data_IF_574283739140
#
_entry.id   IF_574283739140
#
_cell.length_a   1.000
_cell.length_b   1.000
_cell.length_c   1.000
_cell.angle_alpha   90.00
_cell.angle_beta   90.00
_cell.angle_gamma   90.00
#
_symmetry.space_group_name_H-M   'P 1'
#
loop_
_entity.id
_entity.type
_entity.pdbx_description
1 polymer ?
#
# COMPACT_ATOMS: atom_id res chain seq x y z
N UNK A 1 29.78 8.22 -50.71
CA UNK A 1 29.78 9.05 -49.52
C UNK A 1 28.35 9.25 -50.06
N UNK A 2 27.28 8.95 -48.49
CA UNK A 2 27.44 9.42 -46.80
C UNK A 2 26.42 7.99 -46.44
N UNK A 3 26.44 7.47 -45.34
CA UNK A 3 25.63 6.62 -44.64
C UNK A 3 25.25 7.89 -43.37
N UNK A 4 23.54 7.98 -43.69
CA UNK A 4 23.00 8.67 -42.56
C UNK A 4 22.09 7.80 -42.24
N UNK A 5 22.28 6.61 -41.33
CA UNK A 5 21.54 6.49 -40.10
C UNK A 5 20.88 7.34 -39.82
N UNK A 6 19.63 8.44 -39.94
CA UNK A 6 18.83 8.62 -39.12
C UNK A 6 18.18 8.08 -38.63
N UNK A 7 18.21 8.17 -37.07
CA UNK A 7 17.87 7.69 -36.14
C UNK A 7 16.25 8.20 -36.02
N UNK A 8 15.31 7.26 -36.58
CA UNK A 8 14.37 7.48 -36.43
C UNK A 8 13.41 8.81 -36.06
N UNK A 9 12.97 10.39 -35.61
CA UNK A 9 12.81 11.06 -35.22
C UNK A 9 11.62 11.13 -33.84
N UNK A 10 10.86 9.98 -34.50
CA UNK A 10 9.55 9.45 -34.33
C UNK A 10 9.49 8.71 -33.43
N UNK A 11 10.94 7.92 -33.53
CA UNK A 11 10.82 6.81 -32.54
C UNK A 11 11.52 7.15 -31.29
N UNK A 12 12.42 8.34 -31.58
CA UNK A 12 13.31 9.26 -30.26
C UNK A 12 12.07 9.98 -29.80
N UNK A 13 11.12 10.49 -30.24
CA UNK A 13 10.10 10.85 -29.41
C UNK A 13 9.09 10.21 -28.46
N UNK A 14 8.78 8.98 -29.25
CA UNK A 14 8.38 8.10 -28.09
C UNK A 14 8.89 7.49 -27.25
N UNK A 15 10.36 6.74 -27.26
CA UNK A 15 11.21 6.38 -26.24
C UNK A 15 11.37 8.21 -25.33
N UNK A 16 11.24 9.24 -25.74
CA UNK A 16 11.48 9.86 -24.82
C UNK A 16 10.19 9.88 -23.90
N UNK A 17 9.05 10.07 -24.38
CA UNK A 17 7.67 10.01 -23.51
C UNK A 17 7.59 8.71 -22.74
N UNK A 18 8.15 7.55 -23.18
CA UNK A 18 8.13 6.33 -22.52
C UNK A 18 8.96 6.62 -21.11
N UNK A 19 9.95 7.21 -21.34
CA UNK A 19 11.12 8.03 -20.37
C UNK A 19 10.37 8.45 -19.17
N UNK A 20 9.37 9.80 -19.87
CA UNK A 20 9.07 10.36 -18.77
C UNK A 20 7.97 9.80 -18.42
N UNK A 21 7.02 9.13 -18.52
CA UNK A 21 6.09 8.02 -17.98
C UNK A 21 4.70 8.90 -18.73
N UNK A 22 5.02 9.38 -20.21
CA UNK A 22 4.08 9.94 -20.30
C UNK A 22 3.32 9.17 -21.91
N UNK A 23 1.56 9.48 -21.96
CA UNK A 23 1.69 8.90 -23.11
C UNK A 23 1.40 10.06 -24.55
N UNK A 24 1.54 9.03 -25.88
CA UNK A 24 1.59 9.68 -26.88
C UNK A 24 0.78 11.61 -26.96
N UNK A 25 -0.46 11.37 -26.15
CA UNK A 25 -0.81 12.69 -25.85
C UNK A 25 -0.27 13.27 -24.64
N UNK A 26 -0.12 12.92 -23.82
CA UNK A 26 1.04 13.79 -22.72
C UNK A 26 0.11 13.10 -21.47
N UNK A 27 -0.14 12.21 -21.20
CA UNK A 27 -1.17 11.39 -19.93
C UNK A 27 -0.12 11.42 -19.38
N UNK A 28 0.12 11.35 -18.19
CA UNK A 28 0.91 10.46 -16.86
C UNK A 28 0.42 9.12 -16.47
N UNK A 29 1.20 7.98 -17.41
CA UNK A 29 0.98 6.67 -17.62
C UNK A 29 2.24 6.07 -16.04
N UNK A 30 1.18 5.99 -14.50
CA UNK A 30 2.15 5.19 -14.17
C UNK A 30 2.54 4.04 -14.75
N UNK A 31 3.91 4.06 -14.87
CA UNK A 31 4.66 2.57 -15.27
C UNK A 31 4.18 1.96 -16.16
N UNK A 32 5.02 1.93 -17.06
CA UNK A 32 4.02 0.99 -18.51
C UNK A 32 4.50 -0.29 -17.78
N UNK A 33 3.75 -1.77 -18.88
CA UNK A 33 4.10 -3.43 -18.48
C UNK A 33 5.53 -3.63 -18.50
N UNK A 34 6.07 -2.68 -19.65
CA UNK A 34 7.55 -3.08 -20.04
C UNK A 34 8.64 -2.79 -19.01
N UNK A 35 8.31 -1.46 -18.48
CA UNK A 35 8.95 -0.81 -17.43
C UNK A 35 8.92 -1.82 -16.00
N UNK A 36 7.44 -2.11 -15.54
CA UNK A 36 7.27 -3.38 -14.64
C UNK A 36 8.10 -4.56 -14.74
N UNK A 37 7.94 -5.15 -15.97
CA UNK A 37 8.64 -6.25 -16.14
C UNK A 37 10.26 -6.09 -15.89
N UNK A 38 10.76 -4.98 -16.34
CA UNK A 38 12.23 -4.44 -16.22
C UNK A 38 12.60 -4.56 -14.84
N UNK A 39 12.05 -4.00 -14.14
CA UNK A 39 12.14 -3.56 -12.81
C UNK A 39 11.90 -4.68 -11.92
N UNK A 40 10.94 -5.63 -12.02
CA UNK A 40 10.64 -6.54 -11.49
C UNK A 40 11.97 -7.30 -12.23
N UNK A 41 12.41 -7.88 -13.07
CA UNK A 41 13.56 -8.87 -13.87
C UNK A 41 15.13 -8.26 -12.26
N UNK A 42 14.98 -6.78 -12.67
CA UNK A 42 15.87 -6.47 -12.39
C UNK A 42 16.45 -6.43 -10.39
N UNK A 43 15.30 -6.29 -9.69
CA UNK A 43 15.12 -6.57 -8.40
C UNK A 43 14.91 -8.00 -8.46
N UNK A 44 14.24 -8.69 -9.01
CA UNK A 44 14.55 -10.36 -8.11
C UNK A 44 16.10 -10.87 -8.81
N UNK A 45 16.68 -10.17 -9.15
CA UNK A 45 18.65 -10.55 -9.37
C UNK A 45 19.31 -10.14 -8.17
N UNK A 46 18.29 -9.02 -7.18
CA UNK A 46 19.00 -9.10 -6.26
C UNK A 46 17.94 -9.34 -4.74
N UNK A 47 17.95 -11.00 -4.56
CA UNK A 47 17.56 -11.03 -3.25
C UNK A 47 17.60 -10.13 -1.84
N UNK A 48 18.34 -9.31 -1.67
CA UNK A 48 18.08 -8.45 -0.39
C UNK A 48 17.63 -7.02 -0.52
N UNK A 49 17.65 -6.89 -1.58
CA UNK A 49 16.61 -5.63 -1.96
C UNK A 49 15.26 -6.02 -2.23
N UNK A 50 14.66 -7.48 -2.87
CA UNK A 50 13.68 -8.09 -2.74
C UNK A 50 13.17 -8.25 -1.49
N UNK A 51 14.02 -8.73 -0.23
CA UNK A 51 13.19 -8.69 0.81
C UNK A 51 12.63 -8.05 1.58
N UNK A 52 14.29 -6.56 1.55
CA UNK A 52 13.39 -5.26 1.95
C UNK A 52 12.22 -4.24 1.52
N UNK A 53 12.31 -5.03 0.38
CA UNK A 53 10.90 -4.60 -0.54
C UNK A 53 9.49 -5.40 0.12
N UNK A 54 10.12 -6.70 0.33
CA UNK A 54 8.73 -7.21 0.82
C UNK A 54 8.72 -6.64 2.27
N UNK A 55 9.49 -6.55 3.19
CA UNK A 55 8.80 -6.10 3.98
C UNK A 55 8.21 -5.19 4.39
N UNK A 56 8.60 -4.00 3.50
CA UNK A 56 8.03 -3.09 3.66
C UNK A 56 6.35 -2.75 2.67
N UNK A 57 6.31 -3.65 1.47
CA UNK A 57 5.24 -3.84 1.16
C UNK A 57 4.43 -4.93 2.42
N UNK A 58 4.68 -5.47 3.25
CA UNK A 58 3.82 -6.32 4.28
C UNK A 58 3.73 -5.17 5.46
N UNK A 59 4.63 -4.58 6.29
CA UNK A 59 4.43 -3.35 6.84
C UNK A 59 2.98 -2.46 6.03
N UNK A 60 3.36 -2.11 5.48
CA UNK A 60 2.63 -1.17 4.56
C UNK A 60 1.05 -1.82 4.16
N UNK A 61 1.03 -3.07 4.22
CA UNK A 61 -0.45 -3.13 4.30
C UNK A 61 -0.99 -3.76 5.66
N UNK A 62 -0.13 -4.03 6.54
CA UNK A 62 -0.70 -4.21 8.25
C UNK A 62 -1.04 -2.78 8.65
N UNK A 63 -0.33 -1.42 8.19
CA UNK A 63 -1.06 -0.06 8.50
C UNK A 63 -2.18 0.34 7.94
N UNK A 64 -2.20 -0.43 6.78
CA UNK A 64 -3.53 -0.09 6.28
C UNK A 64 -4.58 -0.58 6.72
N UNK A 65 -4.98 -1.86 6.69
CA UNK A 65 -5.32 -2.61 7.84
C UNK A 65 -5.56 -1.74 9.12
N UNK A 66 -4.96 -1.65 9.86
CA UNK A 66 -4.76 -0.46 10.74
C UNK A 66 -5.25 1.12 10.82
N UNK A 67 -5.32 1.39 9.72
CA UNK A 67 -5.68 2.89 9.46
C UNK A 67 -7.36 2.57 9.27
N UNK A 68 -7.44 1.70 8.45
CA UNK A 68 -9.00 1.43 8.19
C UNK A 68 -9.84 0.94 9.37
N UNK A 69 -9.24 0.57 10.44
CA UNK A 69 -9.38 0.19 11.47
C UNK A 69 -10.38 1.27 12.80
N UNK A 70 -9.48 1.78 12.17
CA UNK A 70 -9.19 3.49 13.03
C UNK A 70 -10.37 4.34 12.69
N UNK A 71 -10.47 3.98 11.08
CA UNK A 71 -11.27 4.95 10.52
C UNK A 71 -12.40 4.31 11.00
N UNK A 72 -12.87 3.05 11.08
CA UNK A 72 -14.15 2.07 11.48
C UNK A 72 -14.78 2.57 12.74
N UNK A 73 -14.01 2.92 13.81
CA UNK A 73 -13.54 3.25 15.16
C UNK A 73 -14.40 5.31 15.46
N UNK A 74 -13.53 5.88 14.34
CA UNK A 74 -13.57 7.25 14.28
C UNK A 74 -15.22 7.83 13.67
N UNK A 75 -15.80 6.68 12.72
CA UNK A 75 -16.91 6.74 12.06
C UNK A 75 -17.99 6.56 12.58
N UNK A 76 -18.05 5.56 13.97
CA UNK A 76 -18.82 5.05 14.89
C UNK A 76 -19.24 6.26 15.89
N UNK A 77 -18.16 6.97 16.20
CA UNK A 77 -17.61 7.86 17.58
C UNK A 77 -18.44 9.18 16.75
N UNK A 78 -18.11 9.45 15.80
CA UNK A 78 -18.33 10.94 15.10
C UNK A 78 -19.90 10.95 14.59
N UNK A 79 -20.63 9.82 15.01
CA UNK A 79 -22.38 9.88 14.86
C UNK A 79 -23.00 10.03 16.09
N UNK A 80 -23.52 11.61 16.21
CA UNK A 80 -24.02 12.06 17.37
C UNK A 80 -25.61 11.14 17.80
N UNK A 81 -25.99 10.68 16.45
CA UNK A 81 -27.68 9.86 16.87
C UNK A 81 -27.16 8.18 16.89
N UNK A 82 -25.99 8.04 18.13
CA UNK A 82 -25.71 6.66 17.48
C UNK A 82 -26.52 5.95 18.94
N UNK A 83 -27.05 4.84 18.38
CA UNK A 83 -28.17 4.18 19.13
C UNK A 83 -27.45 2.98 19.30
N UNK A 84 -27.97 1.88 20.86
CA UNK A 84 -27.42 0.81 21.03
C UNK A 84 -27.75 -0.13 19.97
N UNK A 85 -28.96 -0.18 19.19
CA UNK A 85 -28.95 -0.64 17.85
C UNK A 85 -27.86 -0.62 17.04
N UNK A 86 -27.66 0.57 16.49
CA UNK A 86 -26.64 1.08 15.71
C UNK A 86 -24.73 0.29 15.97
N UNK A 87 -25.05 0.15 17.19
CA UNK A 87 -23.80 -0.07 17.96
C UNK A 87 -23.54 -1.55 17.67
N UNK A 88 -24.74 -2.25 18.25
CA UNK A 88 -24.85 -3.96 17.93
C UNK A 88 -24.64 -4.30 16.34
N UNK A 89 -24.98 -3.84 15.48
CA UNK A 89 -25.20 -4.12 13.87
C UNK A 89 -23.55 -3.37 13.35
N UNK A 90 -23.16 -2.50 14.17
CA UNK A 90 -21.60 -2.09 13.97
C UNK A 90 -21.09 -3.54 14.35
N UNK A 91 -20.73 -3.75 15.71
CA UNK A 91 -20.19 -4.60 16.58
C UNK A 91 -20.24 -5.58 15.76
N UNK A 92 -21.34 -6.38 15.35
CA UNK A 92 -21.24 -7.74 14.21
C UNK A 92 -20.84 -7.44 13.53
N UNK A 93 -20.36 -6.41 12.26
CA UNK A 93 -19.80 -6.45 11.44
C UNK A 93 -18.36 -6.23 11.53
N UNK A 94 -17.76 -5.72 13.18
CA UNK A 94 -16.28 -5.26 13.32
C UNK A 94 -15.99 -6.28 14.38
N UNK A 95 -16.22 -7.87 13.97
CA UNK A 95 -16.06 -8.73 15.21
C UNK A 95 -14.48 -9.08 15.44
N UNK A 96 -14.07 -9.11 13.91
CA UNK A 96 -12.53 -8.93 14.30
C UNK A 96 -11.58 -7.78 14.90
N UNK A 97 -12.05 -6.57 14.61
CA UNK A 97 -11.60 -5.39 15.11
C UNK A 97 -11.81 -5.69 16.62
N UNK A 98 -12.83 -6.30 17.38
CA UNK A 98 -13.39 -6.07 18.41
C UNK A 98 -12.43 -7.42 19.47
N UNK A 99 -12.52 -8.21 18.39
CA UNK A 99 -11.49 -9.40 19.09
C UNK A 99 -10.16 -9.20 19.23
N UNK A 100 -9.24 -8.47 18.46
CA UNK A 100 -8.04 -7.47 18.40
C UNK A 100 -7.66 -6.98 19.35
N UNK A 101 -8.37 -6.08 19.87
CA UNK A 101 -8.79 -4.93 20.14
C UNK A 101 -8.71 -5.43 22.09
N UNK A 102 -9.43 -6.74 22.05
CA UNK A 102 -9.48 -7.55 23.23
C UNK A 102 -8.14 -8.39 23.54
N UNK A 103 -7.78 -8.79 22.70
CA UNK A 103 -6.41 -9.12 22.71
C UNK A 103 -5.12 -8.49 22.94
N UNK A 104 -5.04 -7.44 22.34
CA UNK A 104 -4.33 -6.25 22.46
C UNK A 104 -3.92 -5.30 24.26
N UNK A 105 -5.43 -5.41 24.20
CA UNK A 105 -5.80 -5.31 25.73
C UNK A 105 -5.11 -6.09 27.04
N UNK A 106 -6.10 -7.82 26.71
CA UNK A 106 -5.18 -8.59 27.68
C UNK A 106 -3.82 -9.10 27.24
N UNK A 107 -2.97 -8.64 26.38
CA UNK A 107 -1.41 -8.71 26.10
C UNK A 107 -1.07 -7.64 26.99
N UNK A 108 -1.78 -6.08 27.04
CA UNK A 108 -0.69 -4.88 27.71
C UNK A 108 -1.30 -5.59 29.39
N UNK A 109 -2.08 -5.89 29.77
CA UNK A 109 -2.62 -5.73 31.13
C UNK A 109 -1.24 -6.96 31.64
N UNK A 110 -1.09 -8.24 30.78
CA UNK A 110 -0.32 -8.83 31.22
C UNK A 110 0.88 -8.43 31.15
N UNK A 111 1.41 -7.68 30.13
CA UNK A 111 3.33 -7.03 30.11
C UNK A 111 3.21 -6.27 31.79
N UNK A 112 2.39 -5.61 31.85
CA UNK A 112 2.38 -4.62 33.45
C UNK A 112 2.56 -5.79 34.75
N UNK A 113 1.46 -6.43 34.68
CA UNK A 113 1.87 -7.62 35.59
C UNK A 113 3.45 -8.41 36.02
N UNK A 114 3.67 -8.34 34.63
CA UNK A 114 5.46 -9.04 34.34
C UNK A 114 7.00 -8.06 34.69
N UNK A 115 6.50 -6.43 35.17
CA UNK A 115 7.41 -5.52 35.50
C UNK A 115 7.65 -6.16 36.77
N UNK A 116 8.64 -6.34 36.70
CA UNK A 116 9.79 -6.22 38.08
C UNK A 116 9.69 -5.00 38.57
N UNK A 117 8.73 -4.98 40.08
CA UNK A 117 9.01 -3.35 40.76
C UNK A 117 10.21 -2.88 40.89
#
# INVERSE_FOLDING_TARGET
EAKVSEDDEMEKLYKSLEQASLSPLGDRRPSTKKELRKSFVKRCKNPSINEKLHKIRTLNSTLKCKEHDLAMINQLLDDPKLTARKYREWKVMNTLLIQDIYQQHRAATSALESMPQ
#
